data_IF_230510766301
#
_entry.id   IF_230510766301
#
_cell.length_a   1.000
_cell.length_b   1.000
_cell.length_c   1.000
_cell.angle_alpha   90.00
_cell.angle_beta   90.00
_cell.angle_gamma   90.00
#
_symmetry.space_group_name_H-M   'P 1'
#
loop_
_entity.id
_entity.type
_entity.pdbx_description
1 polymer ?
#
# COMPACT_ATOMS: atom_id res chain seq x y z
N UNK A 1 45.34 -37.21 53.11
CA UNK A 1 45.34 -36.23 51.78
C UNK A 1 44.38 -35.75 50.70
N UNK A 2 43.70 -35.22 50.86
CA UNK A 2 42.37 -35.15 49.87
C UNK A 2 42.94 -34.48 48.71
N UNK A 3 42.72 -35.09 47.52
CA UNK A 3 43.06 -34.93 45.95
C UNK A 3 41.93 -34.08 45.58
N UNK A 4 41.11 -33.21 45.69
CA UNK A 4 40.36 -31.80 44.96
C UNK A 4 40.56 -31.70 43.32
N UNK A 5 40.18 -32.52 42.52
CA UNK A 5 40.26 -32.51 40.93
C UNK A 5 39.46 -31.34 40.42
N UNK A 6 40.06 -30.05 40.12
CA UNK A 6 39.21 -29.27 39.33
C UNK A 6 39.18 -29.41 37.91
N UNK A 7 38.31 -29.88 37.78
CA UNK A 7 37.97 -30.28 35.82
C UNK A 7 37.46 -28.74 35.47
N UNK A 8 38.47 -28.11 34.73
CA UNK A 8 38.18 -26.74 33.79
C UNK A 8 37.20 -27.38 32.54
N UNK A 9 35.60 -27.28 32.54
CA UNK A 9 35.31 -26.92 31.70
C UNK A 9 35.06 -25.98 31.04
N UNK A 10 36.44 -26.09 29.53
CA UNK A 10 36.48 -25.12 28.60
C UNK A 10 34.93 -25.28 27.79
N UNK A 11 34.24 -24.24 28.59
CA UNK A 11 32.80 -24.38 27.26
C UNK A 11 33.35 -23.71 25.96
N UNK A 12 33.53 -24.03 24.80
CA UNK A 12 33.76 -24.12 23.79
C UNK A 12 32.12 -23.11 23.22
N UNK A 13 32.49 -22.11 23.59
CA UNK A 13 31.39 -20.89 22.87
C UNK A 13 31.47 -20.82 21.30
N UNK A 14 30.57 -22.03 21.00
CA UNK A 14 30.17 -22.03 19.40
C UNK A 14 29.81 -20.90 18.99
N UNK A 15 30.69 -20.25 18.04
CA UNK A 15 29.81 -18.85 17.63
C UNK A 15 29.45 -19.63 16.36
N UNK A 16 28.14 -19.22 16.39
CA UNK A 16 27.23 -19.98 15.13
C UNK A 16 28.19 -19.21 14.03
N UNK A 17 28.71 -19.61 12.73
CA UNK A 17 28.94 -18.61 11.53
C UNK A 17 27.80 -18.14 11.05
N UNK A 18 27.88 -17.38 11.05
CA UNK A 18 27.00 -16.23 10.08
C UNK A 18 27.10 -16.17 8.72
N UNK A 19 26.06 -17.25 7.75
CA UNK A 19 25.81 -17.43 6.42
C UNK A 19 25.95 -16.13 6.06
N UNK A 20 26.96 -15.78 4.97
CA UNK A 20 26.56 -14.54 4.18
C UNK A 20 26.62 -14.79 2.25
N UNK A 21 26.43 -14.13 2.23
CA UNK A 21 25.87 -13.58 0.34
C UNK A 21 25.66 -12.31 -0.10
N UNK A 22 26.60 -12.25 -1.44
CA UNK A 22 26.22 -11.07 -2.11
C UNK A 22 25.39 -11.27 -2.43
N UNK A 23 24.83 -9.51 -2.83
CA UNK A 23 23.23 -9.25 -3.20
C UNK A 23 23.84 -8.02 -4.22
N UNK A 24 23.30 -8.51 -5.80
CA UNK A 24 23.90 -7.62 -6.82
C UNK A 24 22.60 -7.13 -7.79
N UNK A 25 23.05 -6.55 -8.26
CA UNK A 25 22.16 -5.82 -9.23
C UNK A 25 22.37 -4.80 -10.34
N UNK A 26 21.21 -4.44 -11.24
CA UNK A 26 21.17 -3.03 -12.12
C UNK A 26 19.94 -2.46 -11.83
N UNK A 27 20.36 -1.04 -11.98
CA UNK A 27 19.23 0.34 -12.65
C UNK A 27 19.17 0.38 -13.63
N UNK A 28 17.80 0.24 -13.93
CA UNK A 28 17.54 0.36 -15.61
C UNK A 28 16.13 1.39 -15.46
N UNK A 29 16.51 2.80 -16.43
CA UNK A 29 15.93 3.83 -16.84
C UNK A 29 15.07 3.33 -17.53
N UNK A 30 13.44 3.06 -17.29
CA UNK A 30 12.89 1.92 -18.17
C UNK A 30 12.02 3.02 -19.18
N UNK A 31 12.13 4.60 -19.02
CA UNK A 31 11.66 5.72 -20.18
C UNK A 31 12.70 5.59 -20.99
N UNK A 32 13.87 5.54 -21.16
CA UNK A 32 15.05 5.45 -22.13
C UNK A 32 15.08 4.30 -22.51
N UNK A 33 15.38 3.10 -21.36
CA UNK A 33 15.72 1.94 -22.21
C UNK A 33 17.48 1.94 -22.00
N UNK A 34 18.10 3.12 -20.91
CA UNK A 34 18.96 2.77 -20.55
C UNK A 34 19.41 2.83 -19.35
N UNK A 35 20.97 2.25 -18.96
CA UNK A 35 21.43 2.44 -17.86
C UNK A 35 21.19 4.05 -17.02
N UNK A 36 21.58 3.62 -15.45
CA UNK A 36 21.25 5.48 -14.86
C UNK A 36 22.68 6.07 -14.56
N UNK A 37 23.72 4.73 -14.81
CA UNK A 37 25.15 5.80 -14.90
C UNK A 37 25.45 5.76 -13.49
N UNK A 38 26.61 6.30 -12.87
CA UNK A 38 27.12 5.53 -12.11
C UNK A 38 27.00 6.61 -10.19
N UNK A 39 26.90 6.37 -9.24
CA UNK A 39 27.03 7.00 -8.60
C UNK A 39 25.23 7.47 -7.80
N UNK A 40 24.45 6.62 -8.31
CA UNK A 40 23.14 6.31 -7.48
C UNK A 40 23.31 5.31 -6.33
N UNK A 41 22.28 6.15 -5.30
CA UNK A 41 22.70 5.09 -4.17
C UNK A 41 21.26 4.61 -4.18
N UNK A 42 21.77 3.46 -3.83
CA UNK A 42 20.87 1.95 -3.54
C UNK A 42 21.02 1.26 -1.83
N UNK A 43 19.51 1.46 -1.63
CA UNK A 43 19.17 1.25 0.12
C UNK A 43 19.04 -0.59 -0.28
N UNK A 44 19.79 -1.53 0.33
CA UNK A 44 19.44 -2.73 0.73
C UNK A 44 18.31 -2.60 2.20
N UNK A 45 17.22 -3.66 2.11
CA UNK A 45 16.68 -3.41 3.49
C UNK A 45 16.22 -5.11 3.75
N UNK A 46 17.02 -5.59 4.73
CA UNK A 46 17.17 -6.73 5.29
C UNK A 46 15.89 -6.78 6.60
N UNK A 47 14.72 -7.50 6.54
CA UNK A 47 13.32 -7.66 7.58
C UNK A 47 13.72 -9.08 8.07
N UNK A 48 13.20 -9.55 9.03
CA UNK A 48 12.87 -10.49 10.04
C UNK A 48 11.84 -10.35 10.62
N UNK A 49 11.29 -11.34 11.18
CA UNK A 49 9.73 -11.54 12.42
C UNK A 49 10.16 -10.77 13.82
N UNK A 50 11.20 -11.14 14.00
CA UNK A 50 11.95 -11.22 15.20
C UNK A 50 13.15 -10.39 15.59
N UNK A 51 13.80 -9.67 14.70
CA UNK A 51 14.83 -8.91 14.57
C UNK A 51 14.31 -6.85 14.22
N UNK A 52 14.84 -6.31 14.66
CA UNK A 52 14.59 -4.93 13.92
C UNK A 52 15.22 -5.07 12.91
N UNK A 53 14.63 -4.20 11.81
CA UNK A 53 15.33 -3.74 10.10
C UNK A 53 16.55 -3.53 9.95
N UNK A 54 17.04 -3.88 8.88
CA UNK A 54 18.92 -3.57 8.74
C UNK A 54 18.67 -3.09 7.50
N UNK A 55 19.32 -1.81 7.36
CA UNK A 55 19.73 -1.42 5.83
C UNK A 55 21.09 -0.95 5.85
N UNK A 56 21.54 -1.29 4.62
CA UNK A 56 22.66 -0.70 4.14
C UNK A 56 23.22 -0.35 2.67
N UNK A 57 24.22 0.60 2.82
CA UNK A 57 24.08 1.33 1.34
C UNK A 57 25.29 1.25 0.49
N UNK A 58 25.03 1.55 -0.57
CA UNK A 58 25.89 1.59 -1.50
C UNK A 58 26.02 2.41 -2.78
N UNK A 59 26.45 2.51 -4.02
CA UNK A 59 26.22 3.03 -5.24
C UNK A 59 26.70 2.18 -6.65
N UNK A 60 25.98 2.76 -7.81
CA UNK A 60 25.83 1.99 -9.22
C UNK A 60 27.35 2.03 -9.25
N UNK A 61 27.82 1.14 -10.09
CA UNK A 61 28.73 1.82 -10.77
C UNK A 61 28.76 2.60 -12.21
N UNK A 62 29.48 2.74 -13.38
CA UNK A 62 29.45 3.64 -14.54
C UNK A 62 28.59 2.77 -14.99
N UNK A 63 28.55 0.95 -15.09
CA UNK A 63 27.63 0.45 -15.75
C UNK A 63 26.04 0.20 -14.95
N UNK A 64 25.81 0.85 -14.02
CA UNK A 64 24.34 0.74 -13.45
C UNK A 64 24.01 -0.19 -12.33
N UNK A 65 25.33 -1.15 -12.10
CA UNK A 65 25.30 -2.10 -10.74
C UNK A 65 25.66 -2.13 -10.14
N UNK A 66 25.19 -2.54 -8.85
CA UNK A 66 25.45 -2.06 -8.09
C UNK A 66 25.35 -3.82 -6.92
N UNK A 67 26.50 -3.64 -5.81
CA UNK A 67 27.03 -4.79 -5.07
C UNK A 67 26.41 -4.18 -3.63
N UNK A 68 26.09 -5.55 -3.09
CA UNK A 68 26.32 -5.90 -1.66
C UNK A 68 27.32 -6.98 -0.78
N UNK A 69 28.10 -6.76 -0.43
CA UNK A 69 29.12 -7.66 -0.06
C UNK A 69 28.62 -8.55 1.16
N UNK A 70 29.04 -9.69 1.99
CA UNK A 70 28.90 -10.20 3.09
C UNK A 70 27.32 -9.64 3.91
N UNK A 71 26.60 -9.92 2.81
CA UNK A 71 25.20 -9.62 3.45
C UNK A 71 24.34 -10.92 4.62
N UNK A 72 24.43 -10.75 5.40
CA UNK A 72 23.77 -11.61 6.99
C UNK A 72 22.66 -12.71 6.30
N UNK A 73 22.80 -13.73 5.91
CA UNK A 73 21.60 -14.50 5.30
C UNK A 73 20.74 -14.92 6.51
N UNK A 74 19.67 -15.71 6.39
CA UNK A 74 19.06 -16.45 7.29
C UNK A 74 17.42 -16.74 6.06
N UNK A 75 16.67 -17.74 6.62
CA UNK A 75 15.99 -18.33 5.66
C UNK A 75 14.24 -17.58 6.17
N UNK A 76 14.65 -17.17 6.97
CA UNK A 76 13.53 -16.27 7.61
C UNK A 76 13.39 -14.42 7.71
N UNK A 77 14.70 -14.24 6.64
CA UNK A 77 14.43 -13.26 6.53
C UNK A 77 13.99 -12.43 4.57
N UNK A 78 13.45 -11.36 4.50
CA UNK A 78 12.99 -10.93 3.72
C UNK A 78 14.14 -9.81 2.85
N UNK A 79 14.87 -9.81 1.93
CA UNK A 79 15.56 -8.66 1.75
C UNK A 79 14.68 -8.00 0.10
N UNK A 80 14.59 -6.42 0.28
CA UNK A 80 14.71 -5.79 -0.83
C UNK A 80 15.63 -4.72 -1.00
N UNK A 81 15.77 -4.55 -2.26
CA UNK A 81 16.67 -3.27 -3.08
C UNK A 81 15.75 -1.79 -2.75
N UNK A 82 16.23 -0.49 -2.21
CA UNK A 82 15.27 0.61 -2.85
C UNK A 82 16.42 1.71 -3.57
N UNK A 83 15.76 2.67 -4.04
CA UNK A 83 16.78 3.70 -5.02
C UNK A 83 15.39 4.61 -5.01
N UNK A 84 16.05 6.19 -5.00
CA UNK A 84 15.30 7.71 -5.41
C UNK A 84 16.13 7.88 -6.56
N UNK A 85 15.27 7.80 -7.54
CA UNK A 85 15.91 7.97 -9.05
C UNK A 85 15.00 9.79 -9.12
N UNK A 86 14.92 10.51 -9.53
CA UNK A 86 14.39 12.08 -10.32
C UNK A 86 13.06 12.32 -9.33
N UNK A 87 13.67 12.32 -8.06
CA UNK A 87 12.44 12.36 -7.02
C UNK A 87 11.51 11.35 -6.70
N UNK A 88 11.73 10.29 -7.03
CA UNK A 88 10.42 9.18 -7.29
C UNK A 88 11.08 7.68 -6.83
N UNK A 89 10.51 7.20 -5.35
CA UNK A 89 11.28 6.01 -4.70
C UNK A 89 10.88 5.18 -6.03
N UNK A 90 11.84 3.76 -5.58
CA UNK A 90 11.46 2.75 -6.21
C UNK A 90 11.97 1.68 -4.96
N UNK A 91 11.49 0.44 -5.37
CA UNK A 91 11.56 -0.62 -5.00
C UNK A 91 11.82 -1.78 -5.46
N UNK A 92 12.32 -2.88 -4.89
CA UNK A 92 12.44 -4.32 -5.73
C UNK A 92 12.50 -5.13 -5.10
N UNK A 93 12.07 -6.25 -4.92
CA UNK A 93 12.24 -7.80 -3.38
C UNK A 93 13.32 -8.18 -4.63
N UNK A 94 13.87 -8.49 -3.44
CA UNK A 94 15.07 -9.78 -3.79
C UNK A 94 15.45 -11.24 -3.76
N UNK A 95 14.74 -11.92 -4.82
CA UNK A 95 15.00 -13.27 -4.74
C UNK A 95 16.17 -14.38 -4.63
N UNK A 96 15.96 -15.42 -3.23
CA UNK A 96 17.27 -15.95 -3.23
C UNK A 96 16.50 -17.28 -3.30
N UNK A 97 17.27 -18.34 -4.00
CA UNK A 97 16.79 -19.66 -4.43
C UNK A 97 18.25 -20.22 -3.66
N UNK A 98 17.91 -20.99 -2.58
CA UNK A 98 19.33 -22.09 -1.75
C UNK A 98 20.59 -21.12 -1.54
N UNK A 99 20.35 -20.16 -0.66
CA UNK A 99 21.02 -19.40 -0.11
C UNK A 99 22.21 -18.31 -1.78
N UNK A 100 21.31 -18.20 -2.83
CA UNK A 100 22.17 -17.39 -3.59
C UNK A 100 20.97 -16.88 -3.93
N UNK A 101 21.70 -15.23 -4.16
CA UNK A 101 20.26 -14.61 -4.36
C UNK A 101 20.62 -14.03 -6.56
N UNK A 102 19.23 -13.97 -6.99
CA UNK A 102 19.42 -13.54 -8.34
C UNK A 102 19.41 -12.19 -8.34
N UNK A 103 20.49 -11.70 -9.27
CA UNK A 103 20.82 -10.61 -9.57
C UNK A 103 19.04 -9.78 -9.31
N UNK A 104 18.86 -8.36 -8.70
CA UNK A 104 17.98 -7.38 -8.57
C UNK A 104 18.09 -6.38 -10.07
N UNK A 105 16.86 -6.37 -10.69
CA UNK A 105 16.29 -5.46 -11.75
C UNK A 105 15.84 -4.44 -11.22
N UNK A 106 16.33 -3.32 -11.40
CA UNK A 106 15.36 -1.92 -10.59
C UNK A 106 15.12 -1.04 -11.40
N UNK A 107 13.82 -1.48 -12.02
CA UNK A 107 13.57 -0.48 -12.86
C UNK A 107 13.07 1.15 -12.44
N UNK A 108 13.88 2.52 -13.12
CA UNK A 108 13.11 3.19 -12.05
C UNK A 108 12.77 4.71 -14.07
N UNK A 109 11.56 5.47 -13.76
CA UNK A 109 11.12 6.14 -15.00
C UNK A 109 11.94 7.60 -14.27
N UNK A 110 11.69 8.43 -15.78
CA UNK A 110 12.01 9.64 -16.34
C UNK A 110 10.21 10.31 -15.08
N UNK A 111 10.05 11.59 -14.52
CA UNK A 111 9.34 12.08 -13.78
C UNK A 111 8.47 12.92 -14.71
N UNK A 112 7.00 13.34 -14.32
CA UNK A 112 6.50 14.11 -14.65
C UNK A 112 5.15 14.67 -13.82
N UNK A 113 5.19 16.08 -13.86
CA UNK A 113 3.79 16.43 -12.82
C UNK A 113 2.39 16.52 -13.18
N UNK A 114 1.92 16.09 -14.78
CA UNK A 114 1.33 15.88 -15.46
C UNK A 114 0.35 14.72 -14.53
N UNK A 115 -0.99 15.22 -14.15
CA UNK A 115 -2.07 14.33 -13.69
C UNK A 115 -2.97 13.38 -14.50
N UNK A 116 -3.77 13.84 -15.70
CA UNK A 116 -4.09 13.13 -17.17
C UNK A 116 -3.80 12.10 -17.54
N UNK A 117 -2.19 11.68 -17.04
CA UNK A 117 -1.83 10.25 -17.20
C UNK A 117 -2.47 9.01 -15.84
N UNK A 118 -2.99 9.67 -14.86
CA UNK A 118 -3.88 8.87 -14.16
C UNK A 118 -5.18 8.71 -13.75
N UNK A 119 -5.70 8.07 -14.20
CA UNK A 119 -6.95 7.45 -13.84
C UNK A 119 -7.27 6.00 -12.62
N UNK A 120 -8.36 5.69 -12.71
CA UNK A 120 -8.77 5.00 -11.90
C UNK A 120 -9.26 3.33 -12.95
N UNK A 121 -7.93 2.50 -12.70
CA UNK A 121 -8.51 1.00 -13.54
C UNK A 121 -10.05 0.43 -12.58
N UNK A 122 -9.50 0.85 -11.13
CA UNK A 122 -10.94 -0.22 -10.65
C UNK A 122 -10.91 1.02 -9.50
N UNK A 123 -12.38 1.12 -8.77
CA UNK A 123 -12.84 1.76 -8.00
C UNK A 123 -14.30 0.83 -6.77
N UNK A 124 -13.88 0.25 -5.78
CA UNK A 124 -14.19 -0.36 -4.90
C UNK A 124 -15.40 0.82 -3.48
N UNK A 125 -16.43 0.58 -3.41
CA UNK A 125 -16.63 1.32 -2.50
C UNK A 125 -18.10 -0.18 -1.67
N UNK A 126 -17.27 -0.45 0.03
CA UNK A 126 -18.04 -1.01 0.67
C UNK A 126 -18.73 -0.84 2.13
N UNK A 127 -19.63 -0.97 1.84
CA UNK A 127 -20.73 -0.91 3.72
C UNK A 127 -20.30 -2.31 4.12
N UNK A 128 -18.90 -1.83 5.66
CA UNK A 128 -18.46 -3.79 6.03
C UNK A 128 -19.36 -3.15 7.58
N UNK A 129 -19.79 -2.75 8.01
CA UNK A 129 -20.76 -2.51 9.47
C UNK A 129 -21.67 -1.39 9.26
N UNK A 130 -22.34 -1.68 10.08
CA UNK A 130 -23.66 -0.48 10.36
C UNK A 130 -23.90 -0.46 11.96
N UNK A 131 -23.47 0.56 13.21
CA UNK A 131 -23.42 0.61 13.94
C UNK A 131 -24.83 1.61 14.57
N UNK A 132 -25.78 0.68 15.37
CA UNK A 132 -26.84 1.07 15.13
C UNK A 132 -27.43 2.05 16.51
N UNK A 133 -25.88 1.71 17.61
CA UNK A 133 -25.90 2.15 18.66
C UNK A 133 -25.10 3.75 18.10
N UNK A 134 -24.37 3.94 17.74
CA UNK A 134 -24.03 5.30 17.97
C UNK A 134 -24.59 5.87 16.10
N UNK A 135 -25.32 5.35 15.34
CA UNK A 135 -25.63 5.86 14.42
C UNK A 135 -24.77 6.03 12.86
N UNK A 136 -23.91 4.52 13.28
CA UNK A 136 -22.55 5.08 12.21
C UNK A 136 -22.78 3.93 11.14
N UNK A 137 -22.30 4.07 10.08
CA UNK A 137 -22.13 3.05 8.86
C UNK A 137 -20.48 3.21 9.05
N UNK A 138 -20.19 2.01 8.56
CA UNK A 138 -18.32 1.78 8.12
C UNK A 138 -18.54 1.46 7.03
N UNK A 139 -17.44 1.83 6.56
CA UNK A 139 -17.36 2.52 4.67
C UNK A 139 -15.98 1.93 5.13
N UNK A 140 -15.37 0.86 3.59
CA UNK A 140 -13.89 0.77 3.20
C UNK A 140 -14.48 0.96 1.68
N UNK A 141 -13.21 1.98 1.35
CA UNK A 141 -12.68 1.92 0.10
C UNK A 141 -11.58 1.77 -0.91
N UNK A 142 -11.74 1.06 -1.77
CA UNK A 142 -10.14 0.40 -2.40
C UNK A 142 -10.82 1.30 -4.03
N UNK A 143 -9.07 1.36 -4.30
CA UNK A 143 -8.73 2.63 -5.24
C UNK A 143 -8.01 1.43 -6.25
N UNK A 144 -7.72 1.34 -7.57
CA UNK A 144 -6.84 0.90 -8.06
C UNK A 144 -6.31 1.99 -9.26
N UNK A 145 -5.30 3.11 -8.45
CA UNK A 145 -4.26 3.96 -9.69
C UNK A 145 -3.75 3.39 -10.61
N UNK A 146 -3.84 3.65 -12.11
CA UNK A 146 -3.52 3.52 -13.23
C UNK A 146 -2.44 4.44 -13.49
N UNK A 147 -1.58 4.23 -14.05
CA UNK A 147 -0.41 4.85 -14.82
C UNK A 147 0.13 4.17 -15.98
N UNK A 148 -0.63 4.45 -17.17
CA UNK A 148 -0.33 3.81 -17.95
C UNK A 148 0.95 4.29 -19.29
N UNK A 149 1.42 5.61 -18.46
CA UNK A 149 1.90 6.16 -19.00
C UNK A 149 3.89 5.59 -19.22
N UNK A 150 4.97 5.81 -19.85
CA UNK A 150 6.47 5.59 -19.46
C UNK A 150 6.75 6.15 -18.60
N UNK A 151 6.47 7.59 -17.80
CA UNK A 151 6.73 8.35 -16.76
C UNK A 151 6.31 8.00 -15.48
N UNK A 152 7.17 8.27 -14.01
CA UNK A 152 6.74 8.38 -12.95
C UNK A 152 5.89 9.62 -12.84
N UNK A 153 4.79 9.54 -12.28
CA UNK A 153 3.85 10.86 -11.78
C UNK A 153 4.80 11.68 -10.42
N UNK A 154 5.09 12.33 -10.33
CA UNK A 154 5.51 13.38 -9.10
C UNK A 154 4.61 14.02 -8.44
N UNK A 155 4.58 15.05 -7.49
CA UNK A 155 3.96 15.57 -6.97
C UNK A 155 4.37 17.17 -7.61
N UNK A 156 3.20 18.34 -8.06
CA UNK A 156 3.87 19.59 -8.69
C UNK A 156 3.97 20.28 -7.61
N UNK A 157 4.80 21.65 -7.53
CA UNK A 157 5.08 22.74 -6.42
C UNK A 157 3.24 23.31 -5.31
N UNK A 158 2.03 23.01 -6.71
CA UNK A 158 0.80 23.65 -5.90
C UNK A 158 0.54 22.72 -4.92
N UNK A 159 -0.51 22.77 -3.91
CA UNK A 159 -1.43 21.56 -3.00
C UNK A 159 -2.39 21.81 -3.79
N UNK A 160 -2.90 21.86 -5.14
CA UNK A 160 -3.45 21.24 -6.37
C UNK A 160 -2.97 20.22 -6.95
N UNK A 161 -1.54 19.63 -6.90
CA UNK A 161 -1.28 19.16 -8.05
C UNK A 161 -1.30 17.66 -6.57
N UNK A 162 -1.57 17.47 -5.98
CA UNK A 162 -1.79 16.16 -5.59
C UNK A 162 -2.98 15.22 -5.37
N UNK A 163 -3.00 13.94 -5.64
CA UNK A 163 -3.80 13.03 -5.98
C UNK A 163 -4.93 12.94 -4.64
N UNK A 164 -6.17 13.18 -5.45
CA UNK A 164 -6.86 13.38 -4.01
C UNK A 164 -8.15 12.91 -3.80
N UNK A 165 -8.70 12.20 -3.23
CA UNK A 165 -10.05 11.25 -3.11
C UNK A 165 -10.96 12.04 -1.73
N UNK A 166 -12.15 12.50 -2.28
CA UNK A 166 -13.38 12.45 -1.20
C UNK A 166 -14.16 11.92 -0.37
N UNK A 167 -13.82 12.36 1.05
CA UNK A 167 -14.79 11.45 1.91
C UNK A 167 -16.06 12.47 1.96
N UNK A 168 -16.52 12.16 3.04
CA UNK A 168 -17.55 12.88 3.37
C UNK A 168 -17.16 14.02 4.60
N UNK A 169 -17.80 14.99 4.80
CA UNK A 169 -16.77 15.99 5.43
C UNK A 169 -17.67 15.63 7.25
N UNK A 170 -18.87 14.68 7.39
CA UNK A 170 -18.67 14.30 8.45
C UNK A 170 -18.34 12.85 8.89
N UNK A 171 -17.41 12.53 8.10
CA UNK A 171 -16.50 10.79 8.01
C UNK A 171 -15.69 11.39 9.51
N UNK A 172 -15.98 9.95 10.44
CA UNK A 172 -14.95 9.91 11.52
C UNK A 172 -14.14 8.78 11.43
N UNK A 173 -13.21 8.52 12.01
CA UNK A 173 -12.34 7.03 12.37
C UNK A 173 -11.92 6.61 10.87
N UNK A 174 -11.03 8.18 10.02
CA UNK A 174 -10.19 7.56 8.91
C UNK A 174 -9.11 6.73 9.35
N UNK A 175 -8.97 5.66 8.36
CA UNK A 175 -7.60 4.86 8.12
C UNK A 175 -7.37 5.20 7.14
N UNK A 176 -6.11 4.75 6.87
CA UNK A 176 -5.61 5.20 5.26
C UNK A 176 -4.60 3.98 5.24
N UNK A 177 -4.48 2.68 4.20
CA UNK A 177 -3.45 1.98 4.04
C UNK A 177 -2.39 2.25 2.02
N UNK A 178 -1.91 1.35 1.80
CA UNK A 178 -1.66 1.08 0.57
C UNK A 178 0.06 0.86 0.16
N UNK A 179 0.38 0.18 -0.96
CA UNK A 179 1.60 -0.45 -0.82
C UNK A 179 2.87 0.34 -1.80
N UNK A 180 1.82 1.41 -2.14
CA UNK A 180 3.00 2.43 -2.47
C UNK A 180 4.04 2.90 -2.05
N UNK A 181 4.80 3.16 -2.02
CA UNK A 181 6.46 3.44 -1.70
C UNK A 181 6.22 4.73 -1.28
N UNK A 182 6.97 4.94 -0.10
CA UNK A 182 6.54 6.39 0.59
C UNK A 182 5.72 7.29 0.73
N UNK A 183 4.60 6.43 0.80
CA UNK A 183 2.77 7.14 0.29
C UNK A 183 3.12 7.79 1.74
N UNK A 184 2.31 8.84 2.01
CA UNK A 184 1.61 9.86 2.97
C UNK A 184 0.29 10.47 2.91
N UNK A 185 -0.16 11.00 3.17
CA UNK A 185 -1.64 11.30 3.03
C UNK A 185 -1.41 12.37 4.20
N UNK A 186 -2.71 13.90 3.51
CA UNK A 186 -2.92 14.67 4.24
C UNK A 186 -4.24 15.10 4.21
N UNK A 187 -5.04 15.37 5.31
CA UNK A 187 -6.44 15.49 5.52
C UNK A 187 -6.55 16.88 4.60
N UNK A 188 -7.67 16.98 4.09
CA UNK A 188 -8.27 18.17 3.48
C UNK A 188 -9.85 18.24 3.92
N UNK A 189 -10.64 19.42 3.60
CA UNK A 189 -11.67 19.60 4.21
C UNK A 189 -12.59 18.66 3.42
N UNK A 190 -12.57 18.44 2.21
CA UNK A 190 -13.57 17.34 1.74
C UNK A 190 -12.78 16.19 1.68
N UNK A 191 -11.75 15.10 2.08
CA UNK A 191 -11.40 13.88 2.21
C UNK A 191 -9.69 14.21 2.25
N UNK A 192 -8.71 13.68 1.70
CA UNK A 192 -7.61 13.96 1.74
C UNK A 192 -7.11 13.46 0.67
N UNK A 193 -5.40 13.96 0.52
CA UNK A 193 -4.70 14.31 -0.70
C UNK A 193 -3.68 13.70 -0.25
N UNK A 194 -3.09 12.26 -1.40
CA UNK A 194 -1.86 11.47 -1.62
C UNK A 194 -1.12 11.91 -1.88
N UNK A 195 0.42 11.76 -1.49
CA UNK A 195 1.92 12.84 -0.97
C UNK A 195 2.36 11.18 -1.73
N UNK A 196 2.67 10.95 -3.15
CA UNK A 196 3.17 9.72 -3.42
C UNK A 196 3.70 9.70 -4.51
N UNK A 197 4.65 9.07 -4.92
CA UNK A 197 4.97 8.84 -6.59
C UNK A 197 3.99 7.62 -7.16
N UNK A 198 3.82 8.27 -8.28
CA UNK A 198 2.85 6.80 -8.85
C UNK A 198 3.77 6.52 -10.38
N UNK A 199 4.39 5.41 -10.44
CA UNK A 199 5.33 4.52 -11.34
C UNK A 199 4.38 4.10 -12.79
N UNK A 200 4.76 3.84 -13.33
CA UNK A 200 3.81 2.92 -14.39
C UNK A 200 3.12 1.56 -13.95
N UNK A 201 2.48 1.41 -14.19
CA UNK A 201 1.34 -0.05 -13.65
C UNK A 201 -0.01 0.08 -12.81
N UNK A 202 -0.40 -0.52 -11.63
CA UNK A 202 -1.28 -0.44 -10.93
C UNK A 202 -0.77 -0.34 -9.89
N UNK A 203 -1.51 0.54 -8.79
CA UNK A 203 -0.98 1.36 -7.66
C UNK A 203 -2.56 0.91 -6.58
N UNK A 204 -2.65 0.18 -5.48
CA UNK A 204 -4.01 0.36 -4.86
C UNK A 204 -3.70 0.93 -3.47
N UNK A 205 -4.61 1.74 -3.53
CA UNK A 205 -5.08 2.46 -1.86
C UNK A 205 -6.22 2.06 -1.26
N UNK A 206 -6.27 1.93 -0.63
CA UNK A 206 -7.38 1.54 0.65
C UNK A 206 -7.83 2.54 1.60
N UNK A 207 -9.04 2.77 1.93
CA UNK A 207 -8.95 3.96 2.97
C UNK A 207 -10.86 3.04 3.73
N UNK A 208 -10.19 3.92 4.69
CA UNK A 208 -11.78 3.59 5.81
C UNK A 208 -12.25 4.57 6.80
N UNK A 209 -13.51 4.60 6.53
CA UNK A 209 -14.02 5.41 7.16
C UNK A 209 -15.52 5.42 7.90
N UNK A 210 -15.80 5.99 8.92
CA UNK A 210 -17.58 5.80 9.80
C UNK A 210 -18.12 6.93 8.80
N UNK A 211 -19.88 6.91 8.18
CA UNK A 211 -20.28 8.13 8.24
C UNK A 211 -21.40 8.16 9.57
N UNK A 212 -22.49 9.02 10.01
CA UNK A 212 -23.43 8.96 10.77
C UNK A 212 -24.57 9.06 9.64
N UNK A 213 -25.60 8.41 10.10
CA UNK A 213 -27.55 8.45 9.59
C UNK A 213 -27.73 8.65 10.43
N UNK A 214 -29.24 9.11 10.07
CA UNK A 214 -30.05 9.79 10.37
C UNK A 214 -31.63 8.81 10.72
N UNK A 215 -32.37 8.72 11.68
CA UNK A 215 -33.45 8.12 11.51
C UNK A 215 -33.25 6.70 10.25
N UNK A 216 -33.93 6.31 9.89
CA UNK A 216 -33.61 4.70 9.11
C UNK A 216 -32.85 4.85 7.40
N UNK A 217 -32.52 6.21 6.92
CA UNK A 217 -31.51 6.40 5.92
C UNK A 217 -31.02 7.18 5.79
N UNK A 218 -29.89 7.00 5.01
CA UNK A 218 -28.68 7.69 4.96
C UNK A 218 -29.03 7.81 3.06
N UNK A 219 -27.88 9.19 2.94
CA UNK A 219 -27.96 9.53 1.24
C UNK A 219 -26.26 9.79 1.30
N UNK A 220 -25.80 9.28 0.46
CA UNK A 220 -23.92 8.74 0.73
C UNK A 220 -23.76 10.00 -1.60
N UNK A 221 -22.99 10.40 -1.14
CA UNK A 221 -22.56 11.13 -2.90
C UNK A 221 -21.36 11.01 -2.93
N UNK A 222 -20.63 10.25 -3.98
CA UNK A 222 -19.37 9.56 -4.04
C UNK A 222 -19.24 10.06 -5.12
N UNK A 223 -18.14 11.11 -5.44
CA UNK A 223 -17.09 11.72 -5.95
C UNK A 223 -16.18 11.41 -6.87
N UNK A 224 -15.93 11.15 -8.43
CA UNK A 224 -15.01 9.96 -8.87
C UNK A 224 -14.21 11.20 -10.00
N UNK A 225 -13.16 11.70 -8.94
CA UNK A 225 -12.45 12.66 -9.44
C UNK A 225 -11.69 12.37 -10.33
N UNK A 226 -11.14 11.22 -10.88
CA UNK A 226 -10.03 10.98 -11.81
C UNK A 226 -10.84 9.73 -13.20
N UNK A 227 -12.14 9.59 -12.83
CA UNK A 227 -12.87 8.65 -13.68
C UNK A 227 -12.80 7.24 -13.06
N UNK A 228 -13.01 6.29 -13.53
CA UNK A 228 -13.43 4.87 -13.27
C UNK A 228 -13.30 3.71 -14.16
N UNK A 229 -12.57 3.03 -14.74
CA UNK A 229 -13.00 2.04 -15.52
C UNK A 229 -14.06 1.17 -15.10
N UNK A 230 -13.96 0.57 -14.20
CA UNK A 230 -14.56 -0.45 -13.39
C UNK A 230 -15.53 0.09 -11.69
N UNK A 231 -16.26 0.61 -11.59
CA UNK A 231 -16.87 0.67 -10.14
C UNK A 231 -17.62 -0.39 -9.76
N UNK A 232 -17.35 -0.97 -8.46
CA UNK A 232 -18.44 -1.70 -7.81
C UNK A 232 -18.81 -0.89 -6.16
N UNK A 233 -20.14 -1.67 -6.27
CA UNK A 233 -20.63 -1.04 -4.77
C UNK A 233 -21.36 -1.96 -3.77
N UNK A 234 -20.61 -2.10 -2.72
CA UNK A 234 -20.79 -3.49 -2.15
C UNK A 234 -21.84 -3.30 -1.37
N UNK A 235 -23.07 -3.85 -0.58
CA UNK A 235 -23.59 -3.69 0.21
C UNK A 235 -24.16 -5.18 0.81
N UNK A 236 -24.07 -5.26 2.29
CA UNK A 236 -24.75 -6.10 3.11
C UNK A 236 -26.43 -6.97 2.59
N UNK A 237 -26.79 -8.07 2.08
CA UNK A 237 -27.74 -8.55 1.37
C UNK A 237 -29.17 -8.03 2.04
N UNK A 238 -29.00 -8.44 3.61
CA UNK A 238 -29.83 -8.40 4.06
C UNK A 238 -30.35 -7.40 4.86
N UNK A 239 -29.50 -6.42 5.15
CA UNK A 239 -29.40 -5.57 5.91
C UNK A 239 -30.34 -4.05 5.82
N UNK A 240 -29.71 -3.80 4.40
CA UNK A 240 -30.28 -2.40 3.49
C UNK A 240 -30.83 -2.56 2.81
N UNK A 241 -31.72 -1.75 2.12
CA UNK A 241 -32.51 -0.97 1.06
C UNK A 241 -31.61 -0.29 -0.01
N UNK A 242 -30.51 -0.19 -1.51
CA UNK A 242 -30.20 0.67 -1.54
C UNK A 242 -30.74 0.90 -2.82
N UNK A 243 -30.79 2.14 -3.10
CA UNK A 243 -31.00 2.66 -4.62
C UNK A 243 -29.93 3.28 -5.06
N UNK A 244 -29.63 3.36 -6.33
CA UNK A 244 -28.40 3.74 -6.79
C UNK A 244 -28.87 3.60 -8.32
N UNK A 245 -28.03 4.46 -9.49
CA UNK A 245 -27.60 3.99 -10.71
C UNK A 245 -27.14 3.00 -11.30
N UNK A 246 -26.20 2.38 -10.41
CA UNK A 246 -25.17 0.99 -10.55
C UNK A 246 -26.30 -0.29 -10.87
N UNK A 247 -25.85 -0.98 -11.70
CA UNK A 247 -26.65 -2.18 -12.15
C UNK A 247 -26.20 -3.52 -11.14
N UNK A 248 -27.06 -3.87 -10.92
CA UNK A 248 -27.01 -5.21 -9.98
C UNK A 248 -26.41 -6.37 -11.13
N UNK A 249 -25.38 -6.89 -9.96
CA UNK A 249 -24.28 -7.77 -10.96
C UNK A 249 -24.61 -9.19 -10.56
N UNK A 250 -24.50 -9.24 -9.14
CA UNK A 250 -24.41 -10.65 -8.52
C UNK A 250 -24.26 -10.42 -6.74
N UNK A 251 -24.64 -12.09 -6.07
CA UNK A 251 -24.63 -11.79 -5.14
C UNK A 251 -23.66 -12.70 -4.22
N UNK A 252 -22.60 -12.12 -3.46
CA UNK A 252 -21.35 -12.89 -3.18
C UNK A 252 -21.32 -13.39 -1.83
N UNK A 253 -20.56 -14.24 -1.12
CA UNK A 253 -20.54 -14.59 -0.05
C UNK A 253 -18.67 -14.23 0.28
N UNK A 254 -19.31 -12.73 1.28
CA UNK A 254 -17.54 -12.27 1.99
C UNK A 254 -17.31 -12.33 3.41
N UNK A 255 -16.17 -13.11 3.47
CA UNK A 255 -15.75 -13.41 5.04
C UNK A 255 -17.42 -14.30 5.86
N UNK A 256 -18.09 -14.37 5.20
CA UNK A 256 -19.45 -15.05 6.32
C UNK A 256 -21.09 -14.35 6.15
N UNK A 257 -20.48 -13.20 4.98
CA UNK A 257 -21.76 -11.96 4.89
C UNK A 257 -21.99 -11.81 3.82
N UNK A 258 -23.37 -12.85 3.05
CA UNK A 258 -23.60 -12.13 1.41
C UNK A 258 -23.83 -10.59 1.21
N UNK A 259 -23.25 -10.42 0.25
CA UNK A 259 -23.12 -9.26 -0.21
C UNK A 259 -23.87 -8.78 -1.64
N UNK A 260 -24.24 -8.14 -1.96
CA UNK A 260 -25.15 -7.48 -3.41
C UNK A 260 -24.37 -6.87 -4.17
N UNK A 261 -23.54 -6.91 -4.67
CA UNK A 261 -22.80 -6.53 -5.56
C UNK A 261 -23.31 -5.38 -6.69
N UNK A 262 -23.11 -4.26 -6.91
CA UNK A 262 -23.69 -3.61 -8.25
C UNK A 262 -22.23 -3.02 -8.84
N UNK A 263 -22.32 -2.90 -10.19
CA UNK A 263 -21.15 -2.41 -11.04
C UNK A 263 -21.70 -1.48 -11.98
N UNK A 264 -20.57 -0.38 -11.95
CA UNK A 264 -20.62 0.25 -13.55
C UNK A 264 -19.13 0.48 -14.50
N UNK A 265 -19.50 1.02 -15.43
CA UNK A 265 -18.41 0.83 -16.25
C UNK A 265 -17.95 2.28 -16.98
N UNK A 266 -16.89 2.82 -16.89
CA UNK A 266 -16.50 4.07 -17.79
C UNK A 266 -17.04 5.12 -17.26
N UNK A 267 -17.11 5.37 -15.85
CA UNK A 267 -17.27 5.98 -14.92
C UNK A 267 -16.33 7.47 -15.26
N UNK A 268 -17.16 9.10 -15.90
CA UNK A 268 -16.35 9.40 -15.86
C UNK A 268 -15.75 10.93 -15.26
N UNK A 269 -14.44 11.26 -15.14
CA UNK A 269 -13.95 12.19 -14.30
C UNK A 269 -15.01 13.01 -13.83
N UNK A 270 -14.68 13.27 -12.84
CA UNK A 270 -15.55 14.72 -12.23
C UNK A 270 -17.01 14.22 -11.77
N UNK A 271 -17.88 13.12 -12.41
CA UNK A 271 -19.03 12.33 -12.09
C UNK A 271 -19.20 12.01 -10.57
N UNK A 272 -20.48 12.27 -10.33
CA UNK A 272 -20.90 11.81 -9.17
C UNK A 272 -21.90 10.39 -9.45
N UNK A 273 -22.15 9.57 -8.19
CA UNK A 273 -22.60 8.72 -7.77
C UNK A 273 -23.51 8.95 -6.87
N UNK A 274 -24.90 8.54 -6.30
CA UNK A 274 -25.54 8.95 -5.51
C UNK A 274 -26.40 7.48 -5.15
N UNK A 275 -25.96 7.58 -3.49
CA UNK A 275 -26.55 6.01 -3.20
C UNK A 275 -28.08 6.71 -2.08
N UNK A 276 -28.97 5.89 -2.01
CA UNK A 276 -29.58 6.14 -0.98
C UNK A 276 -29.87 4.82 -0.28
N UNK A 277 -29.21 4.55 1.07
CA UNK A 277 -29.79 3.30 1.62
C UNK A 277 -30.88 3.42 2.91
N UNK A 278 -31.84 2.51 2.80
CA UNK A 278 -33.27 2.40 3.79
C UNK A 278 -33.60 1.29 4.16
N UNK A 279 -33.69 1.22 5.21
CA UNK A 279 -34.10 0.10 6.20
C UNK A 279 -33.26 0.07 7.45
N UNK A 280 -31.95 1.39 7.45
CA UNK A 280 -31.19 1.04 8.42
C UNK A 280 -31.86 1.15 9.93
N UNK A 281 -30.80 0.67 11.01
CA UNK A 281 -31.49 0.08 12.17
C UNK A 281 -31.85 1.23 13.17
N UNK A 282 -32.16 1.12 13.80
CA UNK A 282 -33.04 2.31 14.89
C UNK A 282 -32.29 1.55 16.22
N UNK A 283 -31.91 2.15 16.90
CA UNK A 283 -31.63 1.79 18.62
C UNK A 283 -32.60 0.77 19.30
N UNK A 284 -33.98 0.51 18.81
CA UNK A 284 -35.07 -0.28 19.58
C UNK A 284 -34.91 -1.49 18.75
N UNK A 285 -33.90 -1.68 17.48
CA UNK A 285 -33.91 -2.80 16.71
C UNK A 285 -33.07 -3.39 17.94
N UNK A 286 -31.93 -3.04 17.73
CA UNK A 286 -30.59 -3.67 18.34
C UNK A 286 -30.42 -4.43 18.80
N UNK A 287 -31.60 -4.99 20.28
CA UNK A 287 -31.92 -6.00 21.24
C UNK A 287 -32.11 -7.42 20.84
N UNK A 288 -32.59 -7.25 19.19
CA UNK A 288 -32.99 -8.35 18.60
C UNK A 288 -31.46 -9.07 17.66
N UNK A 289 -31.04 -7.39 17.07
CA UNK A 289 -29.48 -8.38 15.88
C UNK A 289 -28.23 -8.27 17.34
N UNK A 290 -28.34 -7.74 17.87
CA UNK A 290 -27.24 -7.86 19.07
C UNK A 290 -26.89 -9.02 19.28
N UNK A 291 -27.92 -10.02 19.63
CA UNK A 291 -27.87 -11.63 19.60
C UNK A 291 -27.23 -12.38 19.05
N UNK A 292 -27.84 -12.13 17.64
CA UNK A 292 -26.44 -12.85 16.72
C UNK A 292 -25.33 -12.62 16.25
N UNK A 293 -25.17 -10.80 16.33
CA UNK A 293 -23.82 -10.80 15.94
C UNK A 293 -22.97 -10.16 17.01
N UNK A 294 -23.29 -10.43 18.20
CA UNK A 294 -22.54 -10.07 19.39
C UNK A 294 -21.49 -11.01 20.01
N UNK A 295 -20.87 -11.92 19.27
CA UNK A 295 -19.64 -12.57 18.73
C UNK A 295 -18.49 -12.14 18.14
N UNK A 296 -18.37 -10.97 17.62
CA UNK A 296 -17.51 -10.41 16.70
C UNK A 296 -17.13 -9.13 17.27
N UNK A 297 -16.08 -9.51 18.08
CA UNK A 297 -15.24 -7.94 18.36
C UNK A 297 -14.67 -7.37 17.32
N UNK A 298 -15.28 -6.15 16.48
CA UNK A 298 -14.66 -5.66 15.50
C UNK A 298 -13.69 -4.75 15.93
N UNK A 299 -12.63 -4.75 16.44
CA UNK A 299 -11.42 -4.42 16.96
C UNK A 299 -10.75 -5.44 15.94
N UNK A 300 -10.93 -7.01 15.67
CA UNK A 300 -10.04 -7.90 14.83
C UNK A 300 -10.51 -8.11 13.04
N UNK A 301 -11.52 -7.52 12.99
CA UNK A 301 -12.18 -8.33 12.21
C UNK A 301 -12.06 -7.01 10.70
N UNK A 302 -11.86 -5.67 11.00
CA UNK A 302 -10.97 -4.66 9.78
C UNK A 302 -9.47 -5.60 9.40
N UNK A 303 -8.52 -6.03 9.54
CA UNK A 303 -7.35 -6.26 8.98
C UNK A 303 -7.58 -7.76 8.39
N UNK A 304 -8.62 -8.66 9.02
CA UNK A 304 -8.99 -9.89 8.29
C UNK A 304 -9.90 -9.73 7.41
N UNK A 305 -10.91 -8.93 7.91
CA UNK A 305 -11.77 -8.84 6.71
C UNK A 305 -11.46 -8.44 5.26
N UNK A 306 -10.21 -7.66 5.40
CA UNK A 306 -9.71 -6.74 4.16
C UNK A 306 -9.07 -7.39 3.67
N UNK A 307 -7.76 -8.56 4.19
CA UNK A 307 -7.09 -9.32 3.55
C UNK A 307 -7.97 -10.45 2.81
N UNK A 308 -9.22 -10.95 3.12
CA UNK A 308 -9.80 -11.78 2.65
C UNK A 308 -10.77 -11.14 1.19
N UNK A 309 -10.87 -9.76 1.23
CA UNK A 309 -11.67 -8.87 0.98
C UNK A 309 -11.02 -8.88 -0.42
N UNK A 310 -9.70 -8.77 -0.50
CA UNK A 310 -8.41 -8.17 -1.23
C UNK A 310 -8.34 -10.22 -1.82
N UNK A 311 -8.26 -11.57 -1.24
CA UNK A 311 -8.15 -12.37 -2.00
C UNK A 311 -9.15 -12.61 -3.07
N UNK A 312 -10.18 -12.27 -2.47
CA UNK A 312 -11.83 -12.08 -3.26
C UNK A 312 -11.90 -11.18 -4.71
N UNK A 313 -11.65 -10.54 -4.49
CA UNK A 313 -11.28 -9.46 -5.99
C UNK A 313 -10.18 -9.88 -6.79
N UNK A 314 -8.65 -10.41 -6.22
CA UNK A 314 -8.06 -11.23 -6.84
C UNK A 314 -8.41 -12.81 -7.43
N UNK A 315 -9.23 -13.06 -6.82
CA UNK A 315 -9.89 -14.59 -7.47
C UNK A 315 -10.61 -14.72 -8.66
N UNK A 316 -11.70 -13.68 -8.26
CA UNK A 316 -12.58 -13.34 -9.81
C UNK A 316 -11.90 -12.53 -10.90
N UNK A 317 -10.00 -12.15 -10.61
CA UNK A 317 -9.79 -11.37 -11.61
C UNK A 317 -9.34 -12.39 -12.22
N UNK A 318 -8.25 -13.73 -11.62
CA UNK A 318 -7.25 -14.33 -12.16
C UNK A 318 -7.62 -15.78 -12.48
N UNK A 319 -9.19 -16.00 -12.45
CA UNK A 319 -8.68 -17.81 -12.48
C UNK A 319 -8.60 -18.34 -13.89
N UNK A 320 -8.08 -17.47 -14.33
CA UNK A 320 -7.01 -18.27 -15.92
C UNK A 320 -6.08 -17.83 -16.10
N UNK A 321 -5.17 -17.45 -15.83
CA UNK A 321 -3.57 -17.41 -15.33
C UNK A 321 -2.51 -16.75 -14.36
N UNK A 322 -1.78 -17.85 -14.13
CA UNK A 322 -0.67 -17.63 -13.32
C UNK A 322 -0.80 -18.18 -12.05
N UNK A 323 -0.08 -19.10 -11.82
CA UNK A 323 -0.14 -20.08 -10.90
C UNK A 323 1.51 -18.77 -9.72
N UNK A 324 1.23 -18.94 -7.97
CA UNK A 324 2.07 -18.29 -7.74
C UNK A 324 3.08 -17.82 -7.88
N UNK A 325 3.60 -16.08 -8.12
CA UNK A 325 4.50 -15.40 -7.49
C UNK A 325 4.40 -14.11 -7.50
N UNK A 326 3.52 -13.96 -5.88
CA UNK A 326 3.90 -12.36 -5.49
C UNK A 326 3.29 -12.47 -4.21
N UNK A 327 4.03 -13.22 -3.10
CA UNK A 327 3.33 -13.30 -2.09
C UNK A 327 4.98 -12.48 -0.84
N UNK A 328 5.39 -11.54 -1.44
CA UNK A 328 6.25 -11.39 -0.36
C UNK A 328 6.75 -9.45 -0.95
N UNK A 329 6.05 -8.95 -1.12
CA UNK A 329 5.80 -7.65 -1.62
C UNK A 329 5.34 -6.45 -0.41
N UNK A 330 4.56 -7.20 0.14
CA UNK A 330 4.12 -6.55 1.49
C UNK A 330 4.31 -5.64 2.41
N UNK A 331 5.98 -6.48 2.97
CA UNK A 331 6.63 -6.40 4.10
C UNK A 331 7.71 -5.70 3.90
N UNK A 332 7.87 -4.88 2.79
CA UNK A 332 8.93 -4.18 2.30
C UNK A 332 9.48 -2.68 2.96
N UNK A 333 8.30 -2.20 3.37
CA UNK A 333 8.11 -0.53 3.72
C UNK A 333 7.43 -0.33 5.26
N UNK A 334 7.57 -0.34 6.38
CA UNK A 334 7.17 -0.26 7.66
C UNK A 334 7.40 1.63 7.90
N UNK A 335 6.53 2.31 8.52
CA UNK A 335 6.29 3.57 7.89
C UNK A 335 7.53 4.54 9.25
N UNK A 336 8.37 3.18 9.63
CA UNK A 336 10.05 4.21 9.77
C UNK A 336 10.94 3.95 8.56
N UNK A 337 10.63 3.33 7.64
CA UNK A 337 11.73 3.48 6.60
C UNK A 337 11.37 4.49 5.59
N UNK A 338 10.20 5.04 5.97
CA UNK A 338 9.45 6.11 4.97
C UNK A 338 10.33 7.56 5.67
N UNK A 339 10.50 7.87 6.94
CA UNK A 339 11.23 8.84 7.45
C UNK A 339 12.49 8.60 7.30
N UNK A 340 13.26 7.40 7.44
CA UNK A 340 14.74 7.61 6.96
C UNK A 340 14.90 8.03 5.96
N UNK A 341 14.15 7.54 4.79
CA UNK A 341 14.35 7.77 3.39
C UNK A 341 14.33 9.70 3.49
N UNK A 342 13.52 10.07 3.66
CA UNK A 342 13.01 11.63 4.13
C UNK A 342 14.36 12.15 4.21
N UNK A 343 14.43 11.41 5.84
CA UNK A 343 15.81 12.70 6.53
C UNK A 343 17.36 12.10 5.72
N UNK A 344 17.20 11.32 4.83
CA UNK A 344 18.33 11.21 3.32
C UNK A 344 17.90 11.96 2.55
N UNK A 345 17.05 12.32 1.97
CA UNK A 345 16.66 13.06 1.05
C UNK A 345 17.14 14.59 1.60
N UNK A 346 16.45 15.02 2.79
CA UNK A 346 16.67 16.24 3.03
C UNK A 346 18.85 16.61 3.42
N UNK A 347 19.19 15.57 3.64
CA UNK A 347 20.61 15.27 3.78
C UNK A 347 20.89 15.51 2.60
N UNK A 348 21.21 14.78 1.64
CA UNK A 348 21.59 14.95 0.13
C UNK A 348 21.02 16.23 -0.26
N UNK A 349 20.14 16.71 -0.47
CA UNK A 349 19.22 18.13 -0.73
C UNK A 349 20.63 19.37 -0.02
N UNK A 350 20.86 19.09 1.16
CA UNK A 350 21.66 20.23 1.94
C UNK A 350 22.55 20.13 1.46
N UNK A 351 23.39 18.92 1.22
CA UNK A 351 24.80 18.63 0.61
C UNK A 351 25.11 19.29 -0.89
N UNK A 352 24.03 19.13 -1.76
CA UNK A 352 23.61 19.80 -2.83
C UNK A 352 23.57 21.40 -3.02
N UNK A 353 23.25 21.77 -2.05
CA UNK A 353 22.88 23.18 -1.38
C UNK A 353 24.70 23.75 -1.36
N UNK A 354 25.03 23.06 -0.22
CA UNK A 354 26.31 23.46 0.01
C UNK A 354 27.46 23.52 -0.81
N UNK A 355 27.61 22.96 -2.23
CA UNK A 355 28.13 22.55 -3.47
C UNK A 355 27.79 23.85 -4.39
N UNK A 356 26.79 23.95 -4.31
CA UNK A 356 26.29 25.21 -5.63
C UNK A 356 26.78 26.45 -5.11
N UNK A 357 26.75 26.48 -3.38
CA UNK A 357 27.11 27.87 -2.41
C UNK A 357 28.56 27.96 -2.67
N UNK A 358 29.61 27.32 -3.08
CA UNK A 358 30.73 27.28 -3.03
C UNK A 358 31.43 27.42 -4.40
N UNK A 359 30.65 28.01 -5.57
CA UNK A 359 31.40 27.79 -6.90
C UNK A 359 31.35 29.12 -7.41
N UNK A 360 30.59 30.40 -6.24
CA UNK A 360 30.61 31.42 -6.25
C UNK A 360 31.15 32.72 -5.88
N UNK A 361 32.84 32.32 -5.73
CA UNK A 361 34.10 33.11 -5.19
C UNK A 361 34.89 32.66 -6.30
#
# INVERSE_FOLDING_TARGET
YLFICFCLIQGDILYAEQTTIDIGGEIVNSTQETGVGEMVSVALHINALDSEPQTQHTFTDSKSRFLFENVPYGQDKLYGVSTIFKGAAYVSSINIESGIAKPALLSVYDTSTEDDMIFLSKGSFSVTGIDSLNRRISILELATISNRSKLTYVKGSGPMDLIRFGIPEDATNFVFDTLIPAAEYIQVDKGFALIATISPGDHEVMYSYDIPYEGQQAEILKTWRYGVQKASILFPHDIVDIRTDFKIKTQETIAGTVYTIYEAKNISKGSQTKMVLSGLPTSKFVERISNEFGSMRYQYTGPVGLLLFLVAIGVVGISRTIKLRNRHQSWLIGSNEAQVIEDQIAELDNQYSKTDSGSQE
#
